data_IF_207330724383
#
_entry.id   IF_207330724383
#
_cell.length_a   1.000
_cell.length_b   1.000
_cell.length_c   1.000
_cell.angle_alpha   90.00
_cell.angle_beta   90.00
_cell.angle_gamma   90.00
#
_symmetry.space_group_name_H-M   'P 1'
#
loop_
_entity.id
_entity.type
_entity.pdbx_description
1 polymer ?
#
# COMPACT_ATOMS: atom_id res chain seq x y z
N UNK A 1 6.50 44.10 34.44
CA UNK A 1 7.56 43.14 34.30
C UNK A 1 7.02 41.76 33.83
N UNK A 2 7.25 42.32 32.46
CA UNK A 2 8.10 41.77 31.16
C UNK A 2 8.24 40.30 31.09
N UNK A 3 7.59 39.61 30.01
CA UNK A 3 7.49 37.99 29.90
C UNK A 3 7.20 38.01 28.45
N UNK A 4 7.14 38.88 27.54
CA UNK A 4 6.79 39.36 26.14
C UNK A 4 8.13 39.73 25.36
N UNK A 5 8.72 38.81 25.38
CA UNK A 5 10.04 39.03 23.96
C UNK A 5 10.74 38.33 23.69
N UNK A 6 10.23 36.76 23.34
CA UNK A 6 11.04 35.86 22.66
C UNK A 6 10.63 35.25 21.49
N UNK A 7 9.01 35.32 21.75
CA UNK A 7 8.29 34.70 20.41
C UNK A 7 7.95 35.22 18.99
N UNK A 8 8.84 36.98 19.15
CA UNK A 8 9.01 37.50 17.69
C UNK A 8 9.94 36.98 17.29
N UNK A 9 11.33 36.38 17.68
CA UNK A 9 12.52 36.19 16.95
C UNK A 9 12.65 34.71 16.09
N UNK A 10 12.03 34.26 16.46
CA UNK A 10 11.76 32.89 15.75
C UNK A 10 10.72 33.14 14.49
N UNK A 11 9.57 33.59 14.50
CA UNK A 11 8.84 33.93 13.13
C UNK A 11 9.76 34.52 11.91
N UNK A 12 11.03 35.32 12.81
CA UNK A 12 11.66 35.69 11.92
C UNK A 12 12.59 35.04 11.21
N UNK A 13 13.12 33.93 11.53
CA UNK A 13 14.01 33.03 11.43
C UNK A 13 13.80 32.21 10.30
N UNK A 14 11.59 31.64 10.47
CA UNK A 14 11.57 30.50 9.37
C UNK A 14 11.10 31.25 8.00
N UNK A 15 10.95 32.87 8.81
CA UNK A 15 10.70 33.45 7.33
C UNK A 15 11.74 33.95 6.47
N UNK A 16 12.99 34.30 6.77
CA UNK A 16 13.77 33.97 6.00
C UNK A 16 14.01 32.99 5.18
N UNK A 17 13.83 31.28 5.71
CA UNK A 17 14.20 30.38 5.06
C UNK A 17 13.70 29.91 3.99
N UNK A 18 12.23 30.66 3.98
CA UNK A 18 12.01 30.42 2.86
C UNK A 18 11.99 31.47 1.25
N UNK A 19 13.19 32.24 1.22
CA UNK A 19 13.40 32.86 0.05
C UNK A 19 14.46 32.49 -0.76
N UNK A 20 15.37 31.25 -0.12
CA UNK A 20 16.25 31.26 -0.33
C UNK A 20 16.21 29.82 -1.87
N UNK A 21 15.26 29.86 -1.95
CA UNK A 21 14.66 28.27 -3.44
C UNK A 21 14.25 28.89 -4.23
N UNK A 22 14.56 29.37 -5.06
CA UNK A 22 14.63 30.23 -6.18
C UNK A 22 15.63 31.09 -6.99
N UNK A 23 16.87 30.53 -7.25
CA UNK A 23 17.66 30.66 -8.05
C UNK A 23 17.84 29.78 -9.09
N UNK A 24 16.76 30.04 -10.14
CA UNK A 24 16.71 28.98 -11.62
C UNK A 24 17.94 29.36 -11.73
N UNK A 25 18.70 28.41 -12.10
CA UNK A 25 19.98 28.80 -12.77
C UNK A 25 19.94 28.37 -14.16
N UNK A 26 19.73 29.11 -15.06
CA UNK A 26 20.10 29.18 -15.95
C UNK A 26 21.10 28.50 -16.49
N UNK A 27 21.00 26.78 -16.75
CA UNK A 27 21.72 26.13 -17.29
C UNK A 27 22.02 26.55 -18.95
N UNK A 28 22.66 27.14 -18.99
CA UNK A 28 23.17 26.85 -20.70
C UNK A 28 22.21 26.26 -21.64
N UNK A 29 21.73 26.65 -22.45
CA UNK A 29 21.60 26.17 -23.92
C UNK A 29 22.79 25.50 -24.41
N UNK A 30 23.34 24.37 -24.32
CA UNK A 30 23.67 23.26 -24.96
C UNK A 30 22.60 23.23 -26.01
N UNK A 31 23.37 23.49 -27.15
CA UNK A 31 22.74 23.24 -28.54
C UNK A 31 23.72 21.90 -29.23
N UNK A 32 23.54 21.37 -28.58
CA UNK A 32 24.06 19.76 -29.40
C UNK A 32 22.87 19.68 -30.17
N UNK A 33 22.81 19.79 -31.49
CA UNK A 33 22.53 19.05 -32.60
C UNK A 33 23.15 17.69 -32.33
N UNK A 34 21.98 16.91 -31.64
CA UNK A 34 21.55 15.59 -31.92
C UNK A 34 21.18 15.45 -33.00
N UNK A 35 22.12 15.11 -34.26
CA UNK A 35 22.05 14.54 -35.76
C UNK A 35 21.59 13.02 -35.24
N UNK A 36 20.53 12.76 -34.92
CA UNK A 36 19.37 11.59 -34.60
C UNK A 36 19.40 11.33 -35.70
N UNK A 37 20.50 10.20 -36.76
CA UNK A 37 19.86 9.46 -37.81
C UNK A 37 18.22 8.68 -37.81
N UNK A 38 17.61 9.59 -38.19
CA UNK A 38 15.88 8.78 -38.37
C UNK A 38 16.48 8.05 -39.61
N UNK A 39 16.46 6.86 -39.40
CA UNK A 39 16.33 5.93 -40.52
C UNK A 39 15.33 5.70 -40.88
N UNK A 40 15.08 6.75 -41.87
CA UNK A 40 13.47 6.58 -42.44
C UNK A 40 13.40 5.02 -42.80
N UNK A 41 12.88 4.30 -41.79
CA UNK A 41 11.79 3.30 -42.40
C UNK A 41 10.96 4.01 -42.89
N UNK A 42 10.58 3.96 -44.13
CA UNK A 42 9.83 4.36 -45.17
C UNK A 42 9.48 2.88 -45.12
N UNK A 43 8.63 1.93 -43.97
CA UNK A 43 7.03 1.20 -44.16
C UNK A 43 6.21 1.49 -45.65
N UNK A 44 6.02 0.21 -45.79
CA UNK A 44 5.53 0.78 -47.66
C UNK A 44 3.98 1.67 -47.81
N UNK A 45 4.20 2.50 -47.65
CA UNK A 45 2.97 3.32 -47.35
C UNK A 45 1.73 2.54 -48.55
N UNK A 46 1.03 2.10 -48.09
CA UNK A 46 -0.01 1.67 -48.59
C UNK A 46 -0.67 2.52 -49.12
N UNK A 47 -0.74 3.04 -50.67
CA UNK A 47 -1.23 4.09 -51.03
C UNK A 47 -2.92 3.66 -51.60
N UNK A 48 -3.45 3.62 -50.49
CA UNK A 48 -4.87 4.21 -50.12
C UNK A 48 -4.98 5.69 -50.70
N UNK A 49 -6.60 5.87 -50.77
CA UNK A 49 -6.74 7.11 -50.89
C UNK A 49 -6.50 8.09 -49.68
N UNK A 50 -6.15 8.97 -49.22
CA UNK A 50 -5.77 9.89 -48.07
C UNK A 50 -7.75 10.56 -47.86
N UNK A 51 -7.51 10.06 -46.48
CA UNK A 51 -9.20 10.61 -46.10
C UNK A 51 -8.75 11.44 -45.14
N UNK A 52 -9.62 12.84 -44.65
CA UNK A 52 -9.14 13.61 -43.36
C UNK A 52 -9.85 12.51 -42.62
N UNK A 53 -8.84 11.89 -41.26
CA UNK A 53 -9.20 11.31 -39.85
C UNK A 53 -8.56 11.72 -39.26
N UNK A 54 -8.41 10.79 -37.93
CA UNK A 54 -7.57 10.67 -36.76
C UNK A 54 -7.36 9.43 -37.36
N UNK A 55 -5.89 8.78 -37.33
CA UNK A 55 -4.95 7.56 -37.27
C UNK A 55 -4.10 7.61 -36.08
N UNK A 56 -4.06 6.51 -35.92
CA UNK A 56 -2.31 6.09 -34.90
C UNK A 56 -1.07 6.09 -35.99
N UNK A 57 -0.80 6.79 -35.55
CA UNK A 57 0.99 6.91 -36.23
C UNK A 57 2.45 6.47 -35.43
N UNK A 58 1.79 6.05 -34.27
CA UNK A 58 2.35 5.00 -33.00
C UNK A 58 1.32 4.46 -32.48
N UNK A 59 2.19 3.41 -31.62
CA UNK A 59 1.39 3.05 -30.56
C UNK A 59 0.99 3.50 -29.25
N UNK A 60 1.57 4.76 -29.42
CA UNK A 60 1.70 6.09 -28.22
C UNK A 60 1.11 7.44 -28.76
N UNK A 61 0.96 7.50 -30.02
CA UNK A 61 0.62 8.60 -30.50
C UNK A 61 -0.49 8.85 -31.94
N UNK A 62 -1.26 9.48 -31.91
CA UNK A 62 -2.44 9.63 -32.81
C UNK A 62 -2.40 10.85 -33.44
N UNK A 63 -2.53 11.61 -34.91
CA UNK A 63 -2.73 12.63 -35.33
C UNK A 63 -3.85 13.16 -36.36
N UNK A 64 -3.92 13.77 -36.94
CA UNK A 64 -4.61 14.29 -37.97
C UNK A 64 -4.37 14.30 -39.67
N UNK A 65 -5.04 13.34 -40.29
CA UNK A 65 -4.41 13.24 -41.44
C UNK A 65 -5.45 14.26 -42.04
N UNK A 66 -4.39 14.66 -42.90
CA UNK A 66 -5.76 16.15 -43.96
C UNK A 66 -5.91 15.04 -45.59
N UNK A 67 -6.77 15.35 -46.32
CA UNK A 67 -7.01 14.70 -47.83
C UNK A 67 -5.62 14.62 -48.62
N UNK A 68 -4.77 15.28 -48.00
CA UNK A 68 -3.38 15.98 -49.22
C UNK A 68 -2.37 14.92 -48.35
N UNK A 69 -2.69 13.79 -47.60
CA UNK A 69 -1.88 13.06 -46.52
C UNK A 69 -1.66 13.79 -45.79
N UNK A 70 -0.72 14.80 -45.63
CA UNK A 70 -0.64 15.28 -44.60
C UNK A 70 -0.72 15.09 -42.95
N UNK A 71 -0.03 15.69 -42.28
CA UNK A 71 -0.41 14.94 -40.55
C UNK A 71 -0.33 15.82 -39.65
N UNK A 72 -1.10 16.43 -39.07
CA UNK A 72 -0.80 17.48 -37.97
C UNK A 72 -1.76 17.45 -36.61
N UNK A 73 -1.85 17.82 -35.23
CA UNK A 73 -2.52 17.91 -34.02
C UNK A 73 -2.22 16.57 -33.58
N UNK A 74 -0.39 16.25 -33.44
CA UNK A 74 -0.59 15.34 -32.64
C UNK A 74 -0.69 15.23 -31.11
N UNK A 75 -1.23 14.17 -30.72
CA UNK A 75 -2.11 13.79 -29.08
C UNK A 75 -1.14 12.77 -28.90
N UNK A 76 -0.65 12.77 -27.75
CA UNK A 76 0.08 11.18 -27.08
C UNK A 76 -1.41 10.72 -26.33
N UNK A 77 -1.17 9.59 -26.69
CA UNK A 77 -2.37 8.28 -25.73
C UNK A 77 -1.37 7.37 -24.96
N UNK A 78 -1.32 7.88 -23.53
CA UNK A 78 -1.00 7.11 -22.73
C UNK A 78 -1.01 5.73 -22.44
N UNK A 79 -2.00 5.16 -22.69
CA UNK A 79 -2.58 3.90 -22.77
C UNK A 79 -2.61 3.38 -23.63
N UNK A 80 -2.13 4.11 -25.04
CA UNK A 80 -2.30 3.17 -26.25
C UNK A 80 -2.99 4.04 -27.18
N UNK A 81 -2.86 3.92 -28.68
CA UNK A 81 -3.58 4.68 -29.66
C UNK A 81 -4.02 3.21 -30.57
N UNK A 82 -5.33 3.04 -30.78
CA UNK A 82 -6.00 1.84 -31.44
C UNK A 82 -6.85 3.16 -32.82
N UNK A 83 -7.45 2.31 -34.11
CA UNK A 83 -8.15 2.58 -35.04
C UNK A 83 -8.73 3.78 -34.64
N UNK A 84 -7.91 4.89 -34.65
CA UNK A 84 -7.49 6.42 -34.53
C UNK A 84 -8.05 6.91 -33.28
N UNK A 85 -8.39 5.92 -32.25
CA UNK A 85 -8.46 6.67 -31.20
C UNK A 85 -7.45 6.40 -29.63
N UNK A 86 -7.39 7.52 -28.84
CA UNK A 86 -6.61 6.75 -27.87
C UNK A 86 -7.62 6.00 -26.84
N UNK A 87 -7.20 4.60 -26.29
CA UNK A 87 -7.32 3.70 -25.37
C UNK A 87 -7.80 4.84 -23.82
N UNK A 88 -8.81 4.46 -23.30
CA UNK A 88 -9.24 5.19 -22.46
C UNK A 88 -8.82 4.47 -21.50
N UNK A 89 -8.84 4.84 -20.34
CA UNK A 89 -8.42 3.92 -19.11
C UNK A 89 -9.40 2.83 -18.84
N UNK A 90 -8.91 1.46 -18.43
CA UNK A 90 -10.46 0.65 -18.27
C UNK A 90 -11.72 1.03 -17.35
N UNK A 91 -12.44 1.48 -17.14
CA UNK A 91 -13.03 2.21 -16.14
C UNK A 91 -13.99 0.79 -15.56
N UNK A 92 -13.82 0.84 -14.30
CA UNK A 92 -14.18 -0.59 -13.42
C UNK A 92 -15.32 0.17 -12.52
N UNK A 93 -16.55 -1.25 -12.63
CA UNK A 93 -17.91 -0.72 -11.78
C UNK A 93 -16.99 -0.31 -10.52
N UNK A 94 -17.32 0.59 -9.24
CA UNK A 94 -16.92 1.31 -7.98
C UNK A 94 -17.70 -0.30 -6.86
N UNK A 95 -16.76 -0.59 -6.40
CA UNK A 95 -17.97 -1.61 -4.88
C UNK A 95 -17.13 -2.07 -4.60
N UNK A 96 -17.73 -3.07 -3.54
CA UNK A 96 -17.18 -4.98 -3.18
C UNK A 96 -17.24 -5.67 -4.36
N UNK A 97 -16.35 -6.45 -4.34
CA UNK A 97 -15.88 -7.18 -5.46
C UNK A 97 -14.82 -8.63 -5.02
N UNK A 98 -15.41 -9.91 -5.07
CA UNK A 98 -14.51 -10.76 -4.66
C UNK A 98 -13.34 -11.07 -5.01
N UNK A 99 -12.22 -10.98 -4.90
CA UNK A 99 -11.05 -10.78 -5.61
C UNK A 99 -9.70 -12.21 -5.65
N UNK A 100 -10.47 -13.03 -4.57
CA UNK A 100 -10.49 -14.82 -4.78
C UNK A 100 -11.79 -15.35 -3.87
N UNK A 101 -11.34 -16.62 -3.55
CA UNK A 101 -12.12 -17.76 -2.88
C UNK A 101 -13.19 -16.95 -1.44
N UNK A 102 -11.96 -16.63 -0.89
CA UNK A 102 -12.26 -16.24 0.64
C UNK A 102 -11.62 -14.76 1.15
N UNK A 103 -11.68 -13.82 -0.01
CA UNK A 103 -11.45 -12.57 0.28
C UNK A 103 -12.14 -11.36 -0.53
N UNK A 104 -13.01 -10.52 -0.39
CA UNK A 104 -13.45 -9.29 -0.81
C UNK A 104 -12.90 -8.05 -0.63
N UNK A 105 -12.63 -7.30 -1.83
CA UNK A 105 -11.96 -5.81 -1.49
C UNK A 105 -12.68 -5.12 -2.53
N UNK A 106 -13.12 -3.55 -2.05
CA UNK A 106 -13.85 -2.61 -2.75
C UNK A 106 -12.93 -1.94 -4.45
N UNK A 107 -13.00 -2.08 -5.04
CA UNK A 107 -12.89 -1.70 -6.19
C UNK A 107 -13.28 -0.56 -6.14
N UNK A 108 -12.18 0.43 -6.80
CA UNK A 108 -12.55 1.82 -7.79
C UNK A 108 -13.11 1.88 -9.05
N UNK A 109 -13.24 3.10 -9.92
CA UNK A 109 -13.30 3.31 -10.93
C UNK A 109 -11.83 3.07 -11.92
N UNK A 110 -10.76 3.14 -11.33
CA UNK A 110 -9.56 3.37 -11.99
C UNK A 110 -9.13 1.59 -12.10
N UNK A 111 -9.77 0.62 -11.40
CA UNK A 111 -9.84 -0.68 -11.69
C UNK A 111 -8.86 -1.32 -9.99
N UNK A 112 -8.26 -0.46 -9.25
CA UNK A 112 -7.66 -0.70 -8.19
C UNK A 112 -8.47 -0.97 -7.18
N UNK A 113 -7.80 -1.94 -6.11
CA UNK A 113 -8.73 -2.36 -4.72
C UNK A 113 -8.10 -1.91 -3.42
N UNK A 114 -9.20 -1.63 -2.59
CA UNK A 114 -8.73 -1.03 -1.04
C UNK A 114 -9.74 -1.60 -0.37
N UNK A 115 -9.56 -1.21 0.72
CA UNK A 115 -10.61 -2.25 1.67
C UNK A 115 -10.56 -3.79 1.64
N UNK A 116 -9.55 -4.56 1.77
CA UNK A 116 -9.57 -5.95 1.65
C UNK A 116 -10.47 -6.49 3.07
N UNK A 117 -11.50 -7.56 2.71
CA UNK A 117 -11.96 -8.44 3.87
C UNK A 117 -12.17 -9.62 3.75
N UNK A 118 -11.42 -10.18 4.96
CA UNK A 118 -11.26 -11.89 4.78
C UNK A 118 -12.79 -12.56 5.04
N UNK A 119 -13.31 -12.94 4.25
CA UNK A 119 -14.43 -13.74 4.31
C UNK A 119 -14.38 -15.39 4.80
N UNK A 120 -14.71 -15.62 6.17
CA UNK A 120 -14.98 -16.79 6.52
C UNK A 120 -15.40 -17.83 6.38
N UNK A 121 -16.15 -17.37 5.73
CA UNK A 121 -17.20 -18.45 5.01
C UNK A 121 -17.36 -18.64 3.25
N UNK A 122 -16.35 -17.73 3.17
CA UNK A 122 -15.95 -17.63 1.51
C UNK A 122 -16.37 -16.47 0.88
N UNK A 123 -16.34 -15.92 -0.08
CA UNK A 123 -16.17 -14.62 -0.92
C UNK A 123 -17.05 -15.30 -2.10
N UNK A 124 -18.81 -15.49 -2.06
CA UNK A 124 -19.29 -15.53 -3.25
C UNK A 124 -20.46 -14.48 -3.86
N UNK A 125 -20.49 -14.08 -5.17
CA UNK A 125 -21.43 -12.93 -5.63
C UNK A 125 -21.19 -11.37 -5.14
N UNK A 126 -20.09 -11.37 -5.07
CA UNK A 126 -19.19 -10.37 -5.12
C UNK A 126 -19.47 -9.80 -3.02
N UNK A 127 -20.28 -11.04 -2.69
CA UNK A 127 -20.30 -10.47 -0.85
C UNK A 127 -19.63 -11.67 -0.19
N UNK A 128 -19.31 -11.04 1.42
CA UNK A 128 -18.76 -12.83 2.48
C UNK A 128 -20.16 -13.51 2.43
N UNK A 129 -19.85 -14.51 2.58
CA UNK A 129 -20.89 -15.70 2.97
C UNK A 129 -21.06 -15.59 4.07
N UNK A 130 -22.67 -15.67 4.97
CA UNK A 130 -22.50 -15.40 6.35
C UNK A 130 -22.09 -16.40 6.98
N UNK A 131 -22.18 -16.41 8.41
CA UNK A 131 -21.97 -17.22 9.29
C UNK A 131 -23.09 -18.26 9.29
N UNK A 132 -22.96 -19.90 8.87
CA UNK A 132 -23.99 -20.55 9.24
C UNK A 132 -24.48 -20.59 10.63
N UNK A 133 -25.69 -20.01 10.61
CA UNK A 133 -26.41 -19.75 12.25
C UNK A 133 -26.83 -20.81 12.99
N UNK A 134 -26.42 -22.51 12.10
CA UNK A 134 -26.56 -23.65 12.93
C UNK A 134 -25.84 -24.33 13.11
N UNK A 135 -24.62 -23.57 13.61
CA UNK A 135 -23.64 -24.76 14.14
C UNK A 135 -23.96 -24.86 15.70
N UNK A 136 -24.67 -25.57 16.10
CA UNK A 136 -24.66 -26.02 17.74
C UNK A 136 -23.07 -25.68 18.52
N UNK A 137 -22.78 -24.57 19.09
CA UNK A 137 -21.68 -24.47 19.59
C UNK A 137 -21.36 -26.27 20.06
N UNK A 138 -20.99 -27.32 20.02
CA UNK A 138 -20.34 -28.18 20.68
C UNK A 138 -19.46 -27.51 21.78
N UNK A 139 -19.60 -27.31 23.20
CA UNK A 139 -19.63 -26.70 23.89
C UNK A 139 -18.17 -28.34 23.69
N UNK A 140 -16.78 -28.27 24.03
CA UNK A 140 -15.57 -29.76 24.10
C UNK A 140 -16.12 -29.81 25.34
N UNK A 141 -16.72 -31.10 25.17
CA UNK A 141 -16.61 -31.89 27.01
C UNK A 141 -15.61 -32.16 27.08
N UNK A 142 -14.36 -31.69 27.92
CA UNK A 142 -13.05 -32.07 28.29
C UNK A 142 -12.99 -33.59 28.59
N UNK A 143 -13.00 -34.55 27.76
CA UNK A 143 -13.25 -35.65 28.16
C UNK A 143 -11.49 -35.88 28.60
N UNK A 144 -11.49 -35.96 29.66
CA UNK A 144 -10.07 -36.13 29.79
C UNK A 144 -9.58 -37.67 30.14
N UNK A 145 -9.15 -37.98 28.32
CA UNK A 145 -8.57 -39.09 28.03
C UNK A 145 -6.74 -39.38 28.67
N UNK A 146 -7.02 -40.20 29.46
CA UNK A 146 -5.42 -40.33 30.37
C UNK A 146 -4.57 -41.08 28.94
N UNK A 147 -3.58 -39.69 28.91
CA UNK A 147 -2.47 -40.17 27.86
C UNK A 147 -1.56 -40.46 28.73
N UNK A 148 -0.45 -41.27 28.30
CA UNK A 148 1.04 -41.83 28.72
C UNK A 148 1.75 -40.14 29.16
N UNK A 149 2.83 -40.26 30.24
CA UNK A 149 3.51 -39.08 30.45
C UNK A 149 4.25 -38.91 28.79
N UNK A 150 4.03 -37.74 28.48
CA UNK A 150 4.76 -36.95 26.98
C UNK A 150 5.15 -36.35 27.54
N UNK A 151 6.64 -35.53 26.62
CA UNK A 151 7.74 -35.17 27.09
C UNK A 151 6.76 -33.55 27.39
N UNK A 152 7.56 -32.90 28.65
CA UNK A 152 6.91 -31.28 28.42
C UNK A 152 7.45 -30.45 27.70
N UNK A 153 6.33 -30.54 27.19
CA UNK A 153 6.65 -29.18 25.97
C UNK A 153 6.99 -27.71 27.00
N UNK A 154 7.66 -26.91 26.08
CA UNK A 154 8.22 -25.53 27.07
C UNK A 154 6.66 -24.94 26.95
N UNK A 155 5.93 -24.45 27.94
CA UNK A 155 4.64 -23.45 27.72
C UNK A 155 6.03 -22.27 27.22
N UNK A 156 5.52 -21.28 26.47
CA UNK A 156 5.85 -19.61 25.80
C UNK A 156 4.78 -19.27 26.34
N UNK A 157 5.46 -18.12 27.30
CA UNK A 157 4.27 -17.15 27.71
C UNK A 157 4.15 -15.92 26.63
N UNK A 158 2.64 -16.23 25.69
CA UNK A 158 2.37 -15.40 25.05
C UNK A 158 1.76 -14.09 25.72
N UNK A 159 2.15 -13.07 24.94
CA UNK A 159 1.46 -11.57 25.59
C UNK A 159 0.25 -11.43 24.40
N UNK A 160 -0.33 -10.22 24.26
CA UNK A 160 -0.94 -9.49 23.43
C UNK A 160 -0.97 -7.95 24.38
N UNK A 161 -0.95 -7.11 23.29
CA UNK A 161 -0.91 -5.65 23.17
C UNK A 161 -2.21 -5.27 22.03
N UNK A 162 -2.64 -4.70 22.66
CA UNK A 162 -3.98 -3.58 21.71
C UNK A 162 -3.22 -2.38 20.95
N UNK A 163 -4.11 -2.24 20.30
CA UNK A 163 -3.55 -0.45 19.33
C UNK A 163 -4.03 0.77 20.40
N UNK A 164 -3.14 1.36 20.64
CA UNK A 164 -3.38 2.83 21.60
C UNK A 164 -2.86 2.21 23.20
N UNK A 165 -2.69 1.01 23.13
CA UNK A 165 -2.19 0.83 24.92
C UNK A 165 -0.72 1.02 24.52
N UNK A 166 -0.13 1.40 25.98
CA UNK A 166 1.51 1.14 26.46
C UNK A 166 1.56 -0.09 26.99
N UNK A 167 2.42 -0.71 26.74
CA UNK A 167 3.05 -1.95 28.17
C UNK A 167 4.16 -1.87 28.37
N UNK A 168 4.15 -1.91 29.86
CA UNK A 168 5.70 -1.91 30.25
C UNK A 168 6.44 -3.39 30.44
N UNK A 169 7.25 -3.47 29.59
CA UNK A 169 7.69 -4.99 30.26
C UNK A 169 9.36 -4.81 30.61
N UNK A 170 9.86 -5.77 31.78
CA UNK A 170 10.73 -5.55 32.10
C UNK A 170 11.60 -7.04 31.83
N UNK A 171 13.18 -6.60 31.18
CA UNK A 171 13.65 -7.91 30.59
C UNK A 171 15.11 -7.63 31.38
N UNK A 172 15.98 -8.57 32.01
CA UNK A 172 17.25 -8.15 32.58
C UNK A 172 17.41 -6.66 33.41
N UNK A 173 16.21 -6.53 34.26
CA UNK A 173 16.34 -5.38 34.98
C UNK A 173 15.89 -3.72 34.38
N UNK A 174 15.80 -4.10 32.90
CA UNK A 174 15.33 -2.97 32.14
C UNK A 174 14.22 -3.03 31.89
N UNK A 175 13.19 -2.01 32.15
CA UNK A 175 12.24 -0.95 31.50
C UNK A 175 12.05 -0.83 30.45
N UNK A 176 11.53 -1.49 29.08
CA UNK A 176 11.36 -1.21 27.98
C UNK A 176 9.16 -1.04 27.66
N UNK A 177 9.09 0.27 27.36
CA UNK A 177 7.90 0.65 26.99
C UNK A 177 7.72 0.35 25.10
N UNK A 178 6.71 -0.56 25.28
CA UNK A 178 6.23 -1.37 23.98
C UNK A 178 4.62 -0.38 23.42
N UNK A 179 4.28 0.12 22.62
CA UNK A 179 3.13 -0.06 21.81
C UNK A 179 2.95 -0.48 20.38
N UNK A 180 1.83 -0.59 19.92
CA UNK A 180 1.85 -0.54 18.32
C UNK A 180 1.42 1.29 17.94
N UNK A 181 2.31 1.41 16.90
CA UNK A 181 1.86 2.69 16.55
C UNK A 181 1.52 2.60 14.85
N UNK A 182 1.64 1.68 14.19
CA UNK A 182 1.02 1.09 13.11
C UNK A 182 0.67 0.12 12.67
N UNK A 183 -0.67 -0.83 12.28
CA UNK A 183 -1.27 -1.90 11.95
C UNK A 183 -2.00 -2.04 10.65
N UNK A 184 -1.45 -3.57 9.74
CA UNK A 184 -1.91 -3.50 8.46
C UNK A 184 -2.10 -5.31 8.93
N UNK A 185 -3.10 -5.39 7.53
CA UNK A 185 -3.47 -6.98 7.53
C UNK A 185 -2.50 -8.50 8.48
N UNK A 186 -1.11 -7.98 7.76
CA UNK A 186 -0.66 -8.83 8.17
C UNK A 186 0.68 -8.70 8.78
N UNK A 187 1.06 -7.27 9.25
CA UNK A 187 1.95 -7.06 9.45
C UNK A 187 2.07 -5.73 10.50
N UNK A 188 2.82 -5.15 11.33
CA UNK A 188 2.81 -4.44 12.69
C UNK A 188 3.95 -3.85 12.43
N UNK A 189 3.81 -2.19 12.37
CA UNK A 189 4.83 -1.43 13.60
C UNK A 189 4.84 -1.30 14.96
N UNK A 190 6.11 -1.50 15.39
CA UNK A 190 5.79 -1.20 17.00
C UNK A 190 6.70 -0.10 17.54
N UNK A 191 6.81 0.97 18.83
CA UNK A 191 7.58 1.33 19.59
C UNK A 191 7.77 0.97 20.56
N UNK A 192 9.16 1.09 20.78
CA UNK A 192 10.28 0.67 21.50
C UNK A 192 11.28 1.88 22.57
N UNK A 193 10.54 2.06 23.74
CA UNK A 193 11.47 3.35 24.14
C UNK A 193 11.39 4.30 23.55
N UNK A 194 10.39 4.74 22.64
CA UNK A 194 10.22 5.68 21.64
C UNK A 194 10.92 5.43 20.04
N UNK A 195 11.67 4.34 20.15
CA UNK A 195 12.41 3.62 18.76
C UNK A 195 11.15 3.21 17.94
N UNK A 196 11.70 3.28 16.86
CA UNK A 196 9.95 2.74 15.69
C UNK A 196 10.88 1.75 15.09
N UNK A 197 10.20 0.82 14.76
CA UNK A 197 10.47 -0.24 14.40
C UNK A 197 9.98 -0.16 12.48
N UNK A 198 10.90 -1.26 11.87
CA UNK A 198 10.19 -0.94 10.53
C UNK A 198 8.77 -2.44 10.70
N UNK A 199 8.32 -2.59 9.18
CA UNK A 199 7.17 -3.32 8.99
C UNK A 199 7.62 -4.43 9.32
N UNK A 200 7.19 -5.45 10.81
CA UNK A 200 7.44 -6.96 10.95
C UNK A 200 6.21 -7.87 10.67
N UNK A 201 6.64 -8.51 10.53
CA UNK A 201 5.29 -9.49 10.00
C UNK A 201 4.94 -10.74 10.82
N UNK A 202 4.22 -11.75 10.45
CA UNK A 202 4.02 -12.79 11.32
C UNK A 202 5.04 -14.26 10.94
N UNK A 203 6.12 -13.67 10.80
CA UNK A 203 7.07 -14.86 10.94
C UNK A 203 7.63 -15.79 12.01
N UNK A 204 6.96 -15.56 13.09
CA UNK A 204 8.13 -15.97 14.23
C UNK A 204 9.32 -15.88 14.27
N UNK A 205 9.93 -14.77 13.45
CA UNK A 205 11.30 -14.94 13.57
C UNK A 205 11.60 -13.79 14.74
N UNK A 206 12.61 -13.89 15.38
CA UNK A 206 12.99 -12.66 16.41
C UNK A 206 13.49 -11.21 16.01
N UNK A 207 13.06 -10.75 16.67
CA UNK A 207 13.87 -9.20 15.66
C UNK A 207 13.64 -8.14 16.88
N UNK A 208 15.15 -7.51 16.67
CA UNK A 208 15.60 -6.20 17.67
C UNK A 208 15.00 -4.88 17.34
N UNK A 209 14.55 -4.02 18.31
CA UNK A 209 13.84 -2.28 18.42
C UNK A 209 14.10 -1.85 19.48
N UNK A 210 14.65 -1.00 19.49
CA UNK A 210 15.19 -0.04 20.67
C UNK A 210 16.15 -1.00 21.79
N UNK A 211 16.93 -1.91 21.80
CA UNK A 211 17.57 -2.98 22.35
C UNK A 211 16.31 -3.70 22.92
N UNK A 212 15.15 -3.97 22.95
CA UNK A 212 14.09 -5.05 22.98
C UNK A 212 14.52 -6.67 21.88
N UNK A 213 14.86 -7.97 22.21
CA UNK A 213 13.96 -8.80 21.92
C UNK A 213 12.74 -9.29 21.32
N UNK A 214 12.32 -8.91 20.62
CA UNK A 214 11.00 -9.67 20.37
C UNK A 214 10.72 -10.22 18.81
N UNK A 215 9.19 -11.28 19.39
CA UNK A 215 9.01 -11.92 18.41
C UNK A 215 7.49 -11.68 18.34
N UNK A 216 7.16 -11.55 16.96
CA UNK A 216 5.90 -11.57 16.52
C UNK A 216 5.11 -12.98 16.07
N UNK A 217 4.38 -13.21 16.55
CA UNK A 217 3.20 -14.88 16.85
C UNK A 217 2.28 -14.51 15.59
N UNK A 218 1.24 -13.40 16.13
CA UNK A 218 0.38 -13.07 15.54
C UNK A 218 0.13 -11.59 15.25
N UNK A 219 -0.80 -11.26 14.51
CA UNK A 219 -1.21 -10.09 13.65
C UNK A 219 -2.68 -10.10 13.74
N UNK A 220 -3.70 -9.70 14.97
CA UNK A 220 -5.41 -9.81 15.26
C UNK A 220 -5.58 -8.72 14.60
N UNK A 221 -5.86 -8.03 13.16
CA UNK A 221 -6.32 -7.00 12.41
C UNK A 221 -7.80 -7.34 11.58
N UNK A 222 -8.67 -6.51 11.96
CA UNK A 222 -9.89 -6.31 11.88
C UNK A 222 -10.39 -4.78 11.27
N UNK A 223 -10.50 -5.22 10.28
CA UNK A 223 -10.60 -3.74 9.14
C UNK A 223 -11.67 -2.66 9.30
N UNK A 224 -13.18 -3.01 10.25
CA UNK A 224 -14.16 -2.77 10.28
C UNK A 224 -14.23 -1.48 11.67
N UNK A 225 -14.89 -0.49 11.47
CA UNK A 225 -15.22 0.48 12.60
C UNK A 225 -15.15 -0.05 13.78
N UNK A 226 -14.12 0.18 15.27
CA UNK A 226 -14.33 -0.77 16.36
C UNK A 226 -13.60 -2.73 16.06
N UNK A 227 -13.00 -2.98 15.05
CA UNK A 227 -12.56 -4.37 14.74
C UNK A 227 -11.51 -3.97 15.55
N UNK A 228 -10.59 -5.45 16.57
CA UNK A 228 -9.65 -6.01 17.27
C UNK A 228 -8.75 -5.99 16.26
N UNK A 229 -7.54 -4.95 17.11
CA UNK A 229 -6.13 -4.27 16.38
C UNK A 229 -5.40 -4.67 16.95
N UNK A 230 -4.71 -6.10 17.19
CA UNK A 230 -3.57 -6.24 18.52
C UNK A 230 -2.44 -7.08 17.73
N UNK A 231 -1.81 -7.56 18.59
CA UNK A 231 -0.54 -8.43 18.36
C UNK A 231 -0.89 -9.73 19.18
N UNK A 232 0.16 -10.76 19.10
CA UNK A 232 0.30 -11.64 20.00
C UNK A 232 1.79 -11.27 19.84
N UNK A 233 2.96 -12.14 20.89
CA UNK A 233 3.83 -11.25 20.92
C UNK A 233 4.88 -12.12 22.39
N UNK A 234 6.14 -12.44 21.75
CA UNK A 234 6.66 -13.34 22.65
C UNK A 234 7.98 -12.36 22.99
N UNK A 235 8.44 -12.28 24.45
CA UNK A 235 10.16 -11.60 24.29
C UNK A 235 10.67 -12.78 25.19
N UNK A 236 12.30 -12.99 24.72
CA UNK A 236 12.90 -14.39 25.72
C UNK A 236 13.26 -13.93 26.74
#
# INVERSE_FOLDING_TARGET
>A
MVIIKQGAFIVLIISILFIVSCTVTDTDVINETLSVDIENQTDELNSGECSPEWICISTKIKAYQYSNCSIAGQKECPLGCQDGECKTAKTCDSGFTCINADMQAYRREDCTTTQKIWCDFGCSNNECNPQLENVTHVTETNETVAEEPDEAVPTIDINRLEIGDEVVVTVAELNYTLSIYNIDLDRVRIQVNSVRSDWLERTGNSTTVGGLEITIRDVLFQSYLGGLRAIEYTIP
#
